data_IF_047890300169
#
_entry.id   IF_047890300169
#
_cell.length_a   1.000
_cell.length_b   1.000
_cell.length_c   1.000
_cell.angle_alpha   90.00
_cell.angle_beta   90.00
_cell.angle_gamma   90.00
#
_symmetry.space_group_name_H-M   'P 1'
#
loop_
_entity.id
_entity.type
_entity.pdbx_description
1 polymer ?
#
# COMPACT_ATOMS: atom_id res chain seq x y z
N UNK A 1 -14.09 -0.40 24.22
CA UNK A 1 -13.46 0.24 23.52
C UNK A 1 -12.84 1.08 23.12
N UNK A 2 -11.59 1.26 24.08
CA UNK A 2 -11.19 2.48 23.81
C UNK A 2 -9.85 2.97 22.61
N UNK A 3 -10.29 4.03 22.33
CA UNK A 3 -9.46 4.14 20.97
C UNK A 3 -8.07 4.95 21.03
N UNK A 4 -7.06 4.32 21.18
CA UNK A 4 -6.02 4.99 21.55
C UNK A 4 -5.26 5.96 20.47
N UNK A 5 -5.12 7.10 20.65
CA UNK A 5 -4.80 7.78 19.76
C UNK A 5 -3.63 8.09 19.53
N UNK A 6 -2.60 7.61 18.82
CA UNK A 6 -1.36 7.13 18.60
C UNK A 6 -0.42 8.56 18.11
N UNK A 7 0.02 8.83 19.51
CA UNK A 7 1.33 9.99 19.51
C UNK A 7 1.95 9.45 17.97
N UNK A 8 2.31 9.81 17.06
CA UNK A 8 3.48 10.31 15.83
C UNK A 8 4.32 10.56 16.87
N UNK A 9 5.20 10.12 17.06
CA UNK A 9 6.79 10.28 17.82
C UNK A 9 7.95 11.05 16.54
N UNK A 10 7.69 12.55 16.32
CA UNK A 10 8.56 13.59 15.68
C UNK A 10 10.15 13.05 15.99
N UNK A 11 11.05 12.80 14.58
CA UNK A 11 12.41 12.38 14.76
C UNK A 11 13.01 13.90 15.41
N UNK A 12 13.12 13.55 16.83
CA UNK A 12 14.38 14.22 17.64
C UNK A 12 15.63 14.33 17.57
N UNK A 13 16.08 14.42 16.28
CA UNK A 13 17.45 14.55 16.04
C UNK A 13 18.06 16.15 16.28
N UNK A 14 18.71 16.66 17.19
CA UNK A 14 18.79 18.22 17.35
C UNK A 14 19.64 18.31 16.52
N UNK A 15 19.13 19.45 15.86
CA UNK A 15 19.84 20.71 14.76
C UNK A 15 21.44 21.04 15.68
N UNK A 16 22.22 20.35 14.35
CA UNK A 16 24.05 20.45 15.24
C UNK A 16 23.97 22.06 14.93
N UNK A 17 23.99 22.80 15.81
CA UNK A 17 24.71 24.05 15.98
C UNK A 17 26.02 24.76 15.13
N UNK A 18 26.38 23.99 14.71
CA UNK A 18 28.02 24.00 13.81
C UNK A 18 27.97 25.19 12.37
N UNK A 19 26.42 25.31 11.94
CA UNK A 19 26.93 25.76 10.80
C UNK A 19 25.85 27.34 10.78
N UNK A 20 25.94 28.15 11.55
CA UNK A 20 25.36 29.37 11.81
C UNK A 20 25.95 30.33 11.90
N UNK A 21 26.36 30.99 11.52
CA UNK A 21 27.29 32.70 11.47
C UNK A 21 27.26 33.59 12.51
N UNK A 22 28.14 33.85 13.16
CA UNK A 22 27.71 34.78 14.55
C UNK A 22 27.14 35.56 14.09
N UNK A 23 26.11 36.96 14.47
CA UNK A 23 25.81 38.04 14.21
C UNK A 23 27.40 38.83 14.85
N UNK A 24 27.40 39.57 14.65
CA UNK A 24 28.48 40.46 14.95
C UNK A 24 27.50 41.74 16.02
N UNK A 25 27.92 41.83 17.39
CA UNK A 25 27.09 42.62 18.28
C UNK A 25 27.47 44.01 18.16
N UNK A 26 26.76 45.01 17.52
CA UNK A 26 26.81 46.42 17.83
C UNK A 26 25.78 46.55 18.27
N UNK A 27 25.00 47.02 19.61
CA UNK A 27 24.21 48.49 19.80
C UNK A 27 22.69 47.61 20.33
N UNK A 28 23.21 46.89 21.33
CA UNK A 28 21.08 46.98 21.88
C UNK A 28 20.23 47.89 21.09
N UNK A 29 19.32 47.42 20.16
CA UNK A 29 18.11 47.14 19.88
C UNK A 29 17.82 46.10 19.33
N UNK A 30 16.60 45.41 19.65
CA UNK A 30 16.56 43.57 19.14
C UNK A 30 16.02 44.36 17.62
N UNK A 31 16.77 44.56 16.36
CA UNK A 31 16.43 44.90 14.86
C UNK A 31 15.95 43.34 14.63
N UNK A 32 14.74 43.18 13.89
CA UNK A 32 14.62 42.00 13.32
C UNK A 32 14.99 42.09 12.20
N UNK A 33 15.68 40.97 11.73
CA UNK A 33 16.58 40.80 10.19
C UNK A 33 15.60 40.32 9.27
N UNK A 34 15.64 40.29 8.35
CA UNK A 34 14.70 40.53 6.97
C UNK A 34 15.60 39.49 6.26
N UNK A 35 14.84 38.06 5.74
CA UNK A 35 15.49 37.21 4.70
C UNK A 35 15.18 37.87 3.36
N UNK A 36 16.60 37.79 2.27
CA UNK A 36 16.62 38.29 1.28
C UNK A 36 16.27 37.14 0.16
N UNK A 37 17.04 35.97 0.53
CA UNK A 37 17.36 34.77 -0.48
C UNK A 37 17.69 33.75 -0.37
N UNK A 38 17.15 32.33 -0.62
CA UNK A 38 17.75 31.09 -0.47
C UNK A 38 18.39 30.13 -1.35
N UNK A 39 19.31 29.71 -1.20
CA UNK A 39 20.67 28.78 -1.84
C UNK A 39 20.22 27.60 -1.42
N UNK A 40 19.86 26.78 -2.12
CA UNK A 40 19.40 25.64 -2.38
C UNK A 40 20.87 24.13 -2.52
N UNK A 41 21.27 23.43 -1.53
CA UNK A 41 22.38 22.76 -1.28
C UNK A 41 21.86 21.28 -1.86
N UNK A 42 20.70 20.87 -1.43
CA UNK A 42 19.86 19.40 -2.36
C UNK A 42 18.61 19.32 -1.72
N UNK A 43 17.75 18.97 -2.57
CA UNK A 43 16.46 18.73 -2.55
C UNK A 43 15.71 17.25 -3.19
N UNK A 44 15.08 16.55 -2.05
CA UNK A 44 14.35 15.17 -2.63
C UNK A 44 13.08 15.83 -3.41
N UNK A 45 12.63 17.11 -3.82
CA UNK A 45 11.37 17.61 -4.24
C UNK A 45 11.97 17.61 -5.38
N UNK A 46 11.33 17.45 -6.64
CA UNK A 46 11.46 18.11 -8.04
C UNK A 46 10.72 19.23 -8.05
N UNK A 47 11.02 19.74 -7.75
CA UNK A 47 10.06 21.34 -7.39
C UNK A 47 11.88 22.35 -6.84
N UNK A 48 12.97 21.46 -6.73
CA UNK A 48 13.85 22.62 -6.18
C UNK A 48 14.63 22.05 -7.04
N UNK A 49 15.78 22.56 -7.56
CA UNK A 49 16.84 22.13 -8.36
C UNK A 49 18.39 22.25 -7.16
N UNK A 50 19.40 21.46 -6.97
CA UNK A 50 20.58 22.00 -6.71
C UNK A 50 21.35 22.93 -7.16
N UNK A 51 21.96 24.17 -6.46
CA UNK A 51 22.90 24.94 -6.60
C UNK A 51 22.26 26.38 -7.49
N UNK A 52 20.56 26.41 -7.26
CA UNK A 52 19.53 27.39 -7.34
C UNK A 52 19.67 28.61 -6.30
N UNK A 53 19.69 29.59 -6.42
CA UNK A 53 19.07 30.80 -5.60
C UNK A 53 17.77 30.96 -5.88
N UNK A 54 16.77 31.20 -5.09
CA UNK A 54 15.77 32.00 -4.88
C UNK A 54 15.38 33.48 -3.97
N UNK A 55 14.72 34.36 -4.63
CA UNK A 55 13.96 35.30 -3.25
C UNK A 55 13.25 34.93 -2.14
N UNK A 56 13.28 35.07 -1.04
CA UNK A 56 12.65 34.41 -0.17
C UNK A 56 11.45 33.88 -0.21
N UNK A 57 10.53 34.56 -1.00
CA UNK A 57 9.24 34.77 -0.85
C UNK A 57 9.05 33.83 -2.22
N UNK A 58 9.95 33.49 -3.25
CA UNK A 58 9.55 32.63 -4.34
C UNK A 58 10.12 30.91 -3.52
N UNK A 59 11.00 31.42 -2.77
CA UNK A 59 11.24 29.77 -2.24
C UNK A 59 10.09 29.58 -0.84
N UNK A 60 9.79 30.55 -0.18
CA UNK A 60 8.35 29.76 0.52
C UNK A 60 7.07 29.60 -0.10
N UNK A 61 7.53 30.00 -1.67
CA UNK A 61 5.86 29.60 -2.16
C UNK A 61 5.77 28.47 -2.77
N UNK A 62 7.25 27.92 -3.59
CA UNK A 62 7.87 26.54 -3.97
C UNK A 62 7.80 25.94 -3.19
N UNK A 63 8.40 25.88 -2.00
CA UNK A 63 8.21 24.70 -0.36
C UNK A 63 7.13 24.61 -0.03
N UNK A 64 6.06 25.25 -0.16
CA UNK A 64 4.66 25.11 0.41
C UNK A 64 3.98 23.94 -0.95
N UNK A 65 4.43 24.50 -2.29
CA UNK A 65 3.96 23.63 -3.23
C UNK A 65 4.40 22.04 -2.95
N UNK A 66 5.85 22.02 -2.75
CA UNK A 66 6.51 20.75 -2.46
C UNK A 66 5.73 20.19 -1.17
N UNK A 67 5.60 20.78 -0.18
CA UNK A 67 4.77 19.89 0.96
C UNK A 67 3.57 19.44 0.34
N UNK A 68 2.35 20.49 -0.31
CA UNK A 68 0.93 19.91 -0.82
C UNK A 68 1.43 18.84 -1.71
N UNK A 69 2.37 18.22 -2.27
CA UNK A 69 2.32 17.03 -3.24
C UNK A 69 2.67 15.74 -2.41
N UNK A 70 2.95 16.36 -0.91
CA UNK A 70 3.27 15.21 -0.29
C UNK A 70 1.82 14.73 0.89
N UNK A 71 0.70 14.73 0.98
CA UNK A 71 -0.40 14.85 1.33
C UNK A 71 -0.82 13.68 2.26
N UNK A 72 -0.73 12.66 1.81
CA UNK A 72 -0.93 11.48 2.93
C UNK A 72 -0.03 10.77 3.55
N UNK A 73 1.29 11.56 4.01
CA UNK A 73 2.61 11.53 4.61
C UNK A 73 3.94 11.35 3.78
N UNK A 74 5.14 11.14 4.13
CA UNK A 74 5.97 11.32 3.76
C UNK A 74 6.51 13.03 3.67
N UNK A 75 7.79 13.00 3.52
CA UNK A 75 8.35 14.90 3.46
C UNK A 75 9.59 14.50 2.26
N UNK A 76 9.85 16.19 1.81
CA UNK A 76 10.94 15.79 0.41
C UNK A 76 11.94 16.57 1.91
N UNK A 77 13.52 16.12 1.95
CA UNK A 77 14.44 16.58 2.96
C UNK A 77 14.84 17.70 1.79
N UNK A 78 15.21 19.28 1.90
CA UNK A 78 15.85 19.92 1.69
C UNK A 78 16.76 20.67 2.38
N UNK A 79 18.16 20.33 1.78
CA UNK A 79 18.88 21.40 2.39
C UNK A 79 19.41 22.91 1.95
N UNK A 80 19.22 23.28 2.69
CA UNK A 80 19.01 25.04 2.52
C UNK A 80 19.92 25.84 3.40
N UNK A 81 20.45 27.40 2.40
CA UNK A 81 20.70 28.36 2.94
C UNK A 81 20.20 29.62 3.06
N UNK A 82 19.68 30.40 4.31
CA UNK A 82 18.99 31.38 3.73
C UNK A 82 19.57 32.71 4.12
N UNK A 83 20.19 33.63 3.73
CA UNK A 83 20.87 34.74 3.19
C UNK A 83 19.68 35.62 4.36
N UNK A 84 20.50 36.86 4.95
CA UNK A 84 19.76 37.69 5.03
C UNK A 84 20.28 39.05 5.67
N UNK A 85 19.45 40.43 5.77
CA UNK A 85 19.75 41.38 5.32
C UNK A 85 21.26 41.85 6.83
N UNK A 86 22.39 42.59 6.16
CA UNK A 86 23.62 42.27 7.40
C UNK A 86 24.35 40.92 7.28
N UNK A 87 24.41 40.34 5.70
CA UNK A 87 25.12 39.22 5.83
C UNK A 87 24.82 38.26 6.78
N UNK A 88 24.02 38.18 7.29
CA UNK A 88 23.86 36.75 8.20
C UNK A 88 23.40 35.22 7.19
N UNK A 89 23.82 34.44 7.57
CA UNK A 89 23.41 33.17 7.29
C UNK A 89 22.99 32.06 8.01
N UNK A 90 21.93 31.40 7.47
CA UNK A 90 21.52 30.04 8.66
C UNK A 90 21.11 28.77 7.29
N UNK A 91 22.26 27.91 7.97
CA UNK A 91 22.11 26.66 6.84
C UNK A 91 21.35 25.59 7.84
N UNK A 92 20.31 25.25 7.29
CA UNK A 92 19.43 24.24 7.93
C UNK A 92 18.99 23.35 6.94
N UNK A 93 18.81 21.88 7.13
CA UNK A 93 17.96 20.75 6.60
C UNK A 93 16.25 20.96 7.06
N UNK A 94 15.22 21.18 6.09
CA UNK A 94 14.01 21.06 6.18
C UNK A 94 12.82 20.06 5.53
N UNK A 95 11.76 19.66 5.83
CA UNK A 95 11.07 18.26 5.81
C UNK A 95 10.09 19.21 5.39
N UNK A 96 10.02 18.57 4.12
CA UNK A 96 8.83 19.41 3.01
C UNK A 96 7.84 18.57 2.83
N UNK A 97 6.56 18.75 4.00
CA UNK A 97 5.34 17.58 3.58
C UNK A 97 4.12 18.20 4.26
N UNK A 98 3.20 18.01 4.35
CA UNK A 98 1.94 17.69 5.36
C UNK A 98 1.91 16.86 6.32
N UNK A 99 1.10 16.51 7.05
CA UNK A 99 0.76 15.65 8.29
C UNK A 99 1.85 16.18 9.64
N UNK A 100 2.01 17.75 9.61
CA UNK A 100 2.92 17.73 10.74
C UNK A 100 4.41 18.06 10.62
N UNK A 101 4.73 17.76 9.36
CA UNK A 101 6.35 18.48 8.68
C UNK A 101 6.23 20.06 8.15
N UNK A 102 7.55 20.49 7.94
CA UNK A 102 7.46 21.77 7.11
C UNK A 102 6.42 22.33 6.08
N UNK A 103 6.20 23.25 6.23
CA UNK A 103 5.82 24.35 4.98
C UNK A 103 6.63 25.28 4.43
N UNK A 104 7.98 25.48 4.70
CA UNK A 104 8.57 26.53 4.09
C UNK A 104 9.92 26.85 5.70
N UNK A 105 10.53 27.46 5.30
CA UNK A 105 12.21 27.70 6.06
C UNK A 105 11.38 28.59 7.36
N UNK A 106 10.55 29.54 7.01
CA UNK A 106 9.19 30.05 8.00
C UNK A 106 9.01 29.09 9.27
N UNK A 107 8.14 28.10 8.48
CA UNK A 107 7.37 27.31 9.16
C UNK A 107 8.66 26.24 10.20
N UNK A 108 9.64 25.95 9.81
CA UNK A 108 10.45 25.37 10.32
C UNK A 108 11.10 26.05 11.66
N UNK A 109 11.35 27.78 11.43
CA UNK A 109 11.31 28.46 12.61
C UNK A 109 10.54 28.44 13.90
N UNK A 110 9.23 28.36 13.59
CA UNK A 110 8.06 28.91 14.27
C UNK A 110 8.09 27.47 14.98
N UNK A 111 8.47 26.46 14.31
CA UNK A 111 7.96 25.24 14.52
C UNK A 111 9.50 24.79 16.16
N UNK A 112 10.47 25.30 15.73
CA UNK A 112 11.55 25.20 16.91
C UNK A 112 10.92 25.92 18.09
N UNK A 113 10.59 27.28 18.16
CA UNK A 113 10.45 28.13 18.81
C UNK A 113 8.86 27.52 19.47
N UNK A 114 7.81 27.35 18.74
CA UNK A 114 6.76 27.15 19.89
C UNK A 114 7.17 25.33 20.36
N UNK A 115 8.56 24.43 19.67
CA UNK A 115 9.00 23.23 20.53
C UNK A 115 9.57 23.77 21.83
N UNK A 116 10.52 24.75 21.55
CA UNK A 116 11.45 25.42 22.71
C UNK A 116 10.40 25.86 24.23
N UNK A 117 9.33 26.56 23.89
CA UNK A 117 8.30 27.11 24.41
C UNK A 117 7.45 25.48 25.27
N UNK A 118 7.43 24.94 24.41
CA UNK A 118 6.51 23.60 24.84
C UNK A 118 7.38 22.65 26.24
N UNK A 119 8.73 23.17 26.10
CA UNK A 119 9.75 22.13 26.71
C UNK A 119 10.23 22.94 27.99
N UNK A 120 9.63 23.45 27.68
CA UNK A 120 10.31 24.95 29.38
C UNK A 120 9.15 24.48 30.82
N UNK A 121 7.64 23.41 30.21
CA UNK A 121 6.74 23.00 30.95
C UNK A 121 7.11 21.09 30.73
N UNK A 122 7.42 20.51 29.77
CA UNK A 122 7.46 19.12 30.00
C UNK A 122 9.21 18.83 30.16
N UNK A 123 10.14 19.81 29.72
CA UNK A 123 11.31 18.86 29.64
C UNK A 123 12.30 20.51 29.91
N UNK A 124 12.99 20.70 30.91
CA UNK A 124 13.32 21.96 31.38
C UNK A 124 14.71 21.54 31.26
N UNK A 125 15.41 20.42 31.36
CA UNK A 125 16.68 20.19 30.89
C UNK A 125 17.15 20.02 29.32
N UNK A 126 16.03 20.25 28.88
CA UNK A 126 15.96 19.94 27.29
C UNK A 126 17.64 21.32 26.65
N UNK A 127 17.82 20.68 25.11
CA UNK A 127 19.38 21.10 24.71
C UNK A 127 19.27 22.77 24.44
N UNK A 128 17.73 22.89 23.94
CA UNK A 128 17.42 24.30 23.86
C UNK A 128 17.44 25.18 25.11
N UNK A 129 17.18 24.59 26.08
CA UNK A 129 16.88 25.68 27.47
C UNK A 129 18.08 25.57 28.28
N UNK A 130 19.17 24.85 27.85
CA UNK A 130 19.83 24.41 28.70
C UNK A 130 21.68 24.44 28.08
N UNK A 131 21.78 24.22 27.12
CA UNK A 131 23.04 24.67 25.90
C UNK A 131 23.11 25.96 25.70
N UNK A 132 24.12 26.79 25.32
CA UNK A 132 24.71 28.05 25.02
C UNK A 132 24.33 28.06 23.52
N UNK A 133 24.82 27.01 22.76
CA UNK A 133 23.99 27.47 21.00
C UNK A 133 23.01 27.01 21.35
N UNK A 134 21.69 26.68 22.01
CA UNK A 134 20.53 25.72 21.88
C UNK A 134 19.82 27.49 22.27
N UNK A 135 20.22 28.24 23.24
CA UNK A 135 19.60 29.08 23.58
C UNK A 135 19.94 30.64 22.75
N UNK A 136 21.19 30.52 22.31
CA UNK A 136 21.69 31.48 20.85
C UNK A 136 20.73 30.93 20.03
N UNK A 137 20.27 29.80 19.25
CA UNK A 137 19.89 29.64 18.19
C UNK A 137 18.10 30.19 18.60
N UNK A 138 17.23 29.89 19.74
CA UNK A 138 16.39 30.37 19.71
C UNK A 138 15.82 31.78 19.86
N UNK A 139 16.94 32.38 20.41
CA UNK A 139 17.60 33.69 20.64
C UNK A 139 17.20 34.43 19.10
N UNK A 140 17.99 33.74 18.26
CA UNK A 140 18.20 34.34 17.10
C UNK A 140 16.81 33.86 16.05
N UNK A 141 16.57 33.04 16.40
CA UNK A 141 15.23 32.50 15.82
C UNK A 141 13.92 33.61 15.87
N UNK A 142 13.96 34.01 17.03
CA UNK A 142 13.17 35.32 17.26
C UNK A 142 13.56 36.62 16.76
N UNK A 143 14.67 36.76 16.45
CA UNK A 143 15.36 38.26 15.02
C UNK A 143 14.93 38.02 13.99
N UNK A 144 14.28 37.15 13.50
CA UNK A 144 14.16 37.01 12.07
C UNK A 144 12.93 37.94 11.63
N UNK A 145 13.15 38.39 11.14
CA UNK A 145 11.11 39.12 10.08
C UNK A 145 10.68 38.04 9.47
N UNK A 146 9.56 37.09 9.97
CA UNK A 146 9.25 36.14 9.03
C UNK A 146 7.58 36.69 9.46
N UNK A 147 7.09 36.07 8.38
CA UNK A 147 5.34 36.23 8.87
C UNK A 147 4.68 35.14 9.09
N UNK A 148 3.97 34.98 10.44
CA UNK A 148 3.24 34.30 11.12
C UNK A 148 1.93 33.99 10.25
N UNK A 149 1.07 35.33 9.82
CA UNK A 149 0.42 34.85 8.96
C UNK A 149 0.68 34.48 7.44
N UNK A 150 1.72 33.94 6.60
CA UNK A 150 1.46 33.25 5.90
C UNK A 150 1.81 32.01 6.20
N UNK A 151 2.55 31.49 7.53
CA UNK A 151 2.79 30.53 7.79
C UNK A 151 1.02 29.68 8.49
N UNK A 152 0.30 30.27 8.88
CA UNK A 152 -0.71 30.09 9.29
C UNK A 152 -1.18 29.57 8.11
N UNK A 153 -1.50 30.28 7.04
CA UNK A 153 -2.38 30.19 5.67
C UNK A 153 -1.44 28.62 4.92
N UNK A 154 -0.33 28.72 5.10
CA UNK A 154 0.39 27.21 4.65
C UNK A 154 -0.22 25.78 5.43
N UNK A 155 -0.02 26.23 6.89
CA UNK A 155 -0.52 25.42 7.80
C UNK A 155 -2.10 24.92 7.56
N UNK A 156 -2.93 25.87 7.01
CA UNK A 156 -4.17 25.58 6.76
C UNK A 156 -4.11 24.83 5.39
N UNK A 157 -3.66 25.32 4.59
CA UNK A 157 -4.22 24.99 3.50
C UNK A 157 -3.01 23.42 3.44
N UNK A 158 -2.53 22.41 3.97
CA UNK A 158 -2.10 21.63 4.17
C UNK A 158 -2.96 20.85 4.91
N UNK A 159 -3.78 21.71 5.65
CA UNK A 159 -4.79 20.47 6.56
C UNK A 159 -5.79 20.10 5.61
N UNK A 160 -6.18 21.36 5.04
CA UNK A 160 -7.22 21.06 3.94
C UNK A 160 -6.64 19.99 2.54
N UNK A 161 -5.84 20.46 2.63
CA UNK A 161 -5.24 19.17 1.22
C UNK A 161 -5.16 17.53 1.94
N UNK A 162 -4.99 17.67 3.19
CA UNK A 162 -4.88 16.28 4.05
C UNK A 162 -5.96 15.95 4.03
N UNK A 163 -6.80 16.25 4.51
CA UNK A 163 -8.42 16.07 4.78
C UNK A 163 -8.83 15.99 3.49
N UNK A 164 -8.93 16.51 1.88
CA UNK A 164 -9.48 15.73 0.67
C UNK A 164 -8.71 14.46 0.50
N UNK A 165 -7.51 14.92 0.79
CA UNK A 165 -6.53 13.28 0.14
C UNK A 165 -6.82 12.56 0.85
N UNK A 166 -7.02 12.37 2.03
CA UNK A 166 -8.13 11.24 3.10
C UNK A 166 -9.47 10.59 2.61
N UNK A 167 -10.21 12.12 2.42
CA UNK A 167 -11.57 11.50 2.26
C UNK A 167 -11.42 10.76 0.69
N UNK A 168 -10.93 11.27 -0.17
CA UNK A 168 -10.43 10.41 -1.47
C UNK A 168 -10.07 8.77 -1.60
N UNK A 169 -9.22 8.46 -0.43
CA UNK A 169 -8.81 7.45 -0.28
C UNK A 169 -9.56 6.43 0.45
N UNK A 170 -10.38 7.54 1.41
CA UNK A 170 -11.61 6.58 1.77
C UNK A 170 -12.17 5.98 1.28
N UNK A 171 -13.20 6.99 0.32
CA UNK A 171 -13.74 6.69 -0.81
C UNK A 171 -13.89 5.57 -1.82
N UNK A 172 -12.09 5.39 -2.26
CA UNK A 172 -11.42 4.66 -3.21
C UNK A 172 -11.98 3.03 -2.52
N UNK A 173 -11.15 3.13 -1.08
CA UNK A 173 -11.42 2.05 -0.30
C UNK A 173 -12.85 1.36 0.02
N UNK A 174 -13.55 2.69 0.20
CA UNK A 174 -15.60 2.22 -0.08
C UNK A 174 -15.79 1.37 -1.42
N UNK A 175 -15.38 2.47 -2.81
CA UNK A 175 -15.68 1.63 -3.47
C UNK A 175 -15.25 0.46 -4.26
N UNK A 176 -14.09 -0.20 -3.84
CA UNK A 176 -13.25 -1.12 -4.23
C UNK A 176 -14.09 -2.38 -3.27
N UNK A 177 -14.47 -1.89 -2.03
CA UNK A 177 -15.03 -3.25 -0.97
C UNK A 177 -16.71 -3.15 -1.57
N UNK A 178 -17.20 -2.36 -1.75
CA UNK A 178 -18.69 -2.54 -2.74
C UNK A 178 -18.84 -3.31 -4.01
N UNK A 179 -17.40 -3.19 -5.03
CA UNK A 179 -17.30 -3.56 -5.82
C UNK A 179 -17.08 -5.73 -5.58
N UNK A 180 -16.17 -5.34 -5.08
CA UNK A 180 -15.84 -7.18 -3.99
C UNK A 180 -16.69 -7.50 -3.75
N UNK A 181 -17.61 -7.01 -2.72
CA UNK A 181 -19.61 -7.39 -2.25
C UNK A 181 -20.26 -7.77 -3.30
N UNK A 182 -20.16 -7.07 -4.28
CA UNK A 182 -21.18 -7.14 -5.44
C UNK A 182 -21.17 -8.35 -6.14
N UNK A 183 -19.43 -8.08 -6.62
CA UNK A 183 -18.84 -10.12 -7.22
C UNK A 183 -18.92 -11.13 -6.80
N UNK A 184 -18.81 -10.87 -5.09
CA UNK A 184 -19.14 -12.08 -4.38
C UNK A 184 -20.37 -12.45 -4.37
N UNK A 185 -21.44 -11.65 -4.27
CA UNK A 185 -22.77 -11.91 -4.10
C UNK A 185 -23.26 -12.25 -5.38
N UNK A 186 -22.97 -11.91 -6.86
CA UNK A 186 -23.60 -12.22 -8.07
C UNK A 186 -22.69 -13.88 -7.89
N UNK A 187 -21.36 -13.93 -7.70
CA UNK A 187 -21.04 -15.32 -7.31
C UNK A 187 -21.67 -16.42 -6.96
N UNK A 188 -21.89 -15.68 -5.44
CA UNK A 188 -22.58 -16.76 -4.86
C UNK A 188 -23.83 -17.39 -5.62
N UNK A 189 -24.85 -16.04 -6.25
CA UNK A 189 -25.92 -16.21 -6.65
C UNK A 189 -25.77 -17.42 -7.77
N UNK A 190 -24.97 -17.29 -8.51
CA UNK A 190 -24.61 -18.19 -9.48
C UNK A 190 -24.60 -19.32 -9.51
N UNK A 191 -23.83 -19.37 -8.72
CA UNK A 191 -23.37 -21.00 -7.79
C UNK A 191 -24.45 -21.46 -7.12
N UNK A 192 -25.00 -20.73 -6.57
CA UNK A 192 -26.42 -21.18 -5.64
C UNK A 192 -27.35 -21.75 -7.35
N UNK A 193 -27.57 -20.58 -7.62
CA UNK A 193 -28.62 -21.20 -9.59
C UNK A 193 -28.20 -22.20 -9.88
N UNK A 194 -26.68 -22.53 -10.14
CA UNK A 194 -25.93 -23.67 -10.96
C UNK A 194 -26.24 -24.66 -9.88
N UNK A 195 -26.16 -24.83 -8.87
CA UNK A 195 -26.10 -25.93 -7.80
C UNK A 195 -28.07 -26.43 -7.83
N UNK A 196 -28.56 -25.44 -7.80
CA UNK A 196 -30.06 -25.87 -7.69
C UNK A 196 -30.45 -26.00 -9.32
N UNK A 197 -29.62 -26.84 -10.33
CA UNK A 197 -29.92 -27.00 -11.68
C UNK A 197 -29.32 -28.37 -12.12
N UNK A 198 -28.96 -28.66 -10.87
CA UNK A 198 -28.41 -29.88 -11.00
C UNK A 198 -29.34 -31.06 -10.88
N UNK A 199 -29.60 -32.15 -12.16
CA UNK A 199 -29.95 -33.52 -11.93
C UNK A 199 -28.87 -34.34 -10.89
N UNK A 200 -28.60 -34.54 -10.15
CA UNK A 200 -27.83 -35.66 -9.09
C UNK A 200 -28.23 -36.70 -8.41
N UNK A 201 -27.72 -38.09 -9.43
CA UNK A 201 -28.84 -39.36 -9.42
C UNK A 201 -28.57 -39.63 -7.71
N UNK A 202 -29.71 -40.30 -6.88
CA UNK A 202 -29.48 -40.64 -5.65
C UNK A 202 -27.96 -41.58 -5.53
N UNK A 203 -27.69 -42.57 -6.26
CA UNK A 203 -26.59 -43.58 -6.31
C UNK A 203 -25.30 -42.46 -6.38
N UNK A 204 -25.11 -41.47 -6.73
CA UNK A 204 -23.95 -40.99 -6.78
C UNK A 204 -23.10 -40.67 -5.11
N UNK A 205 -22.23 -41.14 -5.13
CA UNK A 205 -21.49 -40.56 -3.93
C UNK A 205 -19.92 -40.45 -4.46
N UNK A 206 -19.94 -39.61 -5.52
CA UNK A 206 -19.19 -38.02 -6.26
C UNK A 206 -19.25 -37.88 -7.39
N UNK A 207 -18.31 -36.99 -7.59
CA UNK A 207 -18.75 -36.37 -9.10
C UNK A 207 -16.79 -35.99 -9.93
N UNK A 208 -16.71 -36.51 -10.73
CA UNK A 208 -15.32 -36.61 -11.08
C UNK A 208 -15.17 -34.86 -12.06
N UNK A 209 -14.67 -33.94 -11.80
CA UNK A 209 -14.27 -33.10 -12.39
C UNK A 209 -12.92 -32.63 -13.26
N UNK A 210 -12.55 -32.15 -14.54
CA UNK A 210 -11.95 -31.54 -14.68
C UNK A 210 -12.17 -29.90 -14.37
N UNK A 211 -10.52 -29.03 -14.45
CA UNK A 211 -10.34 -27.81 -14.24
C UNK A 211 -9.12 -27.69 -15.02
N UNK A 212 -9.07 -26.53 -15.79
CA UNK A 212 -8.02 -25.89 -16.43
C UNK A 212 -7.57 -24.74 -15.94
N UNK A 213 -6.41 -24.64 -15.68
CA UNK A 213 -5.59 -23.41 -14.29
C UNK A 213 -4.48 -22.92 -15.76
N UNK A 214 -4.57 -21.67 -15.53
CA UNK A 214 -3.80 -20.79 -15.73
C UNK A 214 -3.01 -19.95 -14.85
N UNK A 215 -1.63 -19.41 -15.53
CA UNK A 215 -0.62 -18.42 -14.81
C UNK A 215 -1.25 -16.99 -15.23
N UNK A 216 -1.90 -16.16 -13.90
CA UNK A 216 -2.33 -15.18 -13.99
C UNK A 216 -1.29 -13.73 -13.59
N UNK A 217 -0.55 -13.53 -14.83
CA UNK A 217 0.12 -12.54 -15.20
C UNK A 217 -0.26 -11.19 -14.48
N UNK A 218 -1.42 -10.40 -14.48
CA UNK A 218 -1.84 -9.25 -13.97
C UNK A 218 -1.78 -9.50 -12.33
N UNK A 219 -2.18 -11.12 -11.99
CA UNK A 219 -2.27 -10.47 -10.57
C UNK A 219 -0.81 -11.29 -10.00
N UNK A 220 0.09 -11.91 -10.47
CA UNK A 220 1.67 -12.13 -10.03
C UNK A 220 2.47 -11.31 -10.31
N UNK A 221 3.26 -11.38 -9.03
CA UNK A 221 4.87 -10.62 -8.55
C UNK A 221 5.35 -11.68 -8.76
N UNK A 222 6.32 -11.94 -10.02
CA UNK A 222 7.23 -13.24 -9.86
C UNK A 222 8.81 -12.79 -9.73
N UNK A 223 9.24 -11.19 -9.62
CA UNK A 223 10.04 -10.54 -9.04
C UNK A 223 10.20 -10.42 -7.33
N UNK A 224 8.86 -10.91 -6.79
CA UNK A 224 8.46 -10.77 -5.48
C UNK A 224 8.13 -12.19 -5.10
N UNK A 225 8.65 -12.53 -5.87
CA UNK A 225 8.41 -15.04 -5.36
C UNK A 225 6.59 -15.07 -5.36
N UNK A 226 5.75 -14.48 -5.62
CA UNK A 226 4.07 -14.39 -5.85
C UNK A 226 3.39 -14.29 -7.46
N UNK A 227 3.45 -15.96 -7.04
CA UNK A 227 2.61 -16.23 -8.43
C UNK A 227 1.34 -16.78 -7.92
N UNK A 228 0.40 -16.28 -8.55
CA UNK A 228 -0.98 -16.54 -8.87
C UNK A 228 -1.58 -17.09 -10.23
N UNK A 229 -2.31 -18.14 -10.31
CA UNK A 229 -3.23 -19.04 -10.87
C UNK A 229 -5.02 -19.02 -11.00
N UNK A 230 -5.30 -18.98 -11.95
CA UNK A 230 -6.54 -18.91 -12.13
C UNK A 230 -7.08 -20.39 -12.94
N UNK A 231 -8.48 -20.69 -12.13
CA UNK A 231 -9.29 -21.35 -12.88
C UNK A 231 -10.09 -20.90 -13.80
N UNK A 232 -9.86 -21.38 -14.99
CA UNK A 232 -10.27 -20.11 -16.55
C UNK A 232 -11.68 -21.42 -16.69
N UNK A 233 -11.38 -22.31 -17.32
CA UNK A 233 -12.10 -23.59 -16.86
C UNK A 233 -12.84 -24.45 -16.32
N UNK A 234 -14.08 -25.25 -15.96
CA UNK A 234 -14.50 -26.15 -14.89
C UNK A 234 -15.10 -26.82 -15.98
N UNK A 235 -15.05 -28.31 -15.53
CA UNK A 235 -16.54 -29.10 -16.08
C UNK A 235 -16.29 -29.96 -15.91
N UNK A 236 -17.71 -30.62 -15.74
CA UNK A 236 -18.26 -32.08 -14.92
C UNK A 236 -18.88 -32.45 -16.21
N UNK A 237 -17.55 -34.08 -15.89
CA UNK A 237 -17.24 -35.27 -16.67
C UNK A 237 -18.32 -36.22 -16.38
N UNK A 238 -18.35 -36.41 -15.03
CA UNK A 238 -19.40 -37.40 -14.71
C UNK A 238 -19.38 -37.94 -13.23
N UNK A 239 -21.00 -38.40 -12.94
CA UNK A 239 -21.12 -38.66 -11.18
C UNK A 239 -20.38 -40.33 -11.33
N UNK A 240 -20.22 -40.26 -10.11
CA UNK A 240 -19.47 -41.85 -9.66
C UNK A 240 -20.30 -42.30 -8.50
N UNK A 241 -20.25 -43.65 -8.78
CA UNK A 241 -21.16 -44.86 -7.79
C UNK A 241 -19.95 -44.77 -6.60
N UNK A 242 -18.48 -44.46 -6.48
CA UNK A 242 -18.06 -45.03 -5.25
C UNK A 242 -16.63 -43.68 -5.08
N UNK A 243 -16.54 -43.21 -3.63
CA UNK A 243 -15.55 -42.30 -3.37
C UNK A 243 -13.59 -43.14 -3.72
N UNK A 244 -13.45 -44.01 -4.30
CA UNK A 244 -12.24 -44.25 -4.34
C UNK A 244 -11.75 -43.32 -5.78
N UNK A 245 -11.11 -43.28 -5.58
CA UNK A 245 -9.77 -42.44 -6.18
C UNK A 245 -9.53 -43.18 -7.03
N UNK A 246 -9.85 -43.93 -8.15
CA UNK A 246 -9.30 -44.16 -9.18
C UNK A 246 -8.74 -44.14 -10.79
N UNK A 247 -7.95 -44.35 -10.82
CA UNK A 247 -7.48 -43.60 -12.09
C UNK A 247 -7.85 -43.86 -13.60
N UNK A 248 -8.39 -45.46 -13.69
CA UNK A 248 -9.03 -45.97 -14.45
C UNK A 248 -10.26 -45.43 -14.94
N UNK A 249 -10.69 -44.91 -13.71
CA UNK A 249 -12.56 -44.21 -13.88
C UNK A 249 -12.24 -42.79 -14.15
N UNK A 250 -11.16 -41.97 -13.86
CA UNK A 250 -10.96 -41.11 -14.36
C UNK A 250 -10.49 -40.44 -15.80
N UNK A 251 -9.65 -41.10 -16.16
CA UNK A 251 -9.63 -41.71 -17.51
C UNK A 251 -10.81 -41.90 -18.14
N UNK A 252 -11.55 -42.82 -17.95
CA UNK A 252 -13.18 -42.97 -18.63
C UNK A 252 -13.78 -41.69 -18.53
N UNK A 253 -14.12 -41.05 -17.66
CA UNK A 253 -14.54 -40.18 -17.37
C UNK A 253 -14.45 -38.93 -18.42
N UNK A 254 -13.08 -38.78 -18.69
CA UNK A 254 -12.34 -37.67 -19.86
C UNK A 254 -12.81 -37.67 -21.17
N UNK A 255 -13.56 -39.02 -21.38
CA UNK A 255 -14.28 -39.13 -22.96
C UNK A 255 -15.14 -38.27 -22.73
N UNK A 256 -15.95 -38.15 -22.02
CA UNK A 256 -17.12 -37.40 -21.94
C UNK A 256 -17.38 -35.84 -22.32
N UNK A 257 -15.86 -35.55 -22.38
CA UNK A 257 -15.31 -34.26 -23.13
C UNK A 257 -14.25 -33.78 -24.34
N UNK A 258 -14.30 -33.08 -24.86
CA UNK A 258 -13.76 -33.11 -26.25
C UNK A 258 -12.47 -32.60 -25.61
N UNK A 259 -12.22 -32.03 -25.47
CA UNK A 259 -11.25 -30.79 -24.55
C UNK A 259 -9.97 -32.05 -23.26
N UNK A 260 -11.13 -32.28 -22.86
CA UNK A 260 -10.21 -33.36 -21.85
C UNK A 260 -10.18 -35.38 -22.47
N UNK A 261 -10.25 -35.43 -23.55
CA UNK A 261 -10.52 -36.97 -23.91
C UNK A 261 -8.61 -37.20 -24.23
N UNK A 262 -8.31 -36.64 -24.43
CA UNK A 262 -6.66 -36.82 -24.66
C UNK A 262 -6.55 -37.44 -23.42
N UNK A 263 -6.28 -37.09 -21.84
CA UNK A 263 -6.17 -37.28 -20.86
C UNK A 263 -6.72 -39.36 -20.77
N UNK A 264 -7.68 -39.76 -21.52
CA UNK A 264 -7.77 -40.98 -21.16
C UNK A 264 -7.12 -42.05 -21.82
N UNK A 265 -5.98 -41.37 -22.78
CA UNK A 265 -4.46 -42.35 -23.24
C UNK A 265 -3.42 -41.86 -21.83
N UNK A 266 -3.25 -43.52 -21.57
CA UNK A 266 -1.71 -43.32 -20.40
C UNK A 266 -0.97 -42.63 -21.01
N UNK A 267 -0.38 -42.96 -22.05
CA UNK A 267 1.11 -42.19 -23.09
C UNK A 267 0.50 -40.65 -23.00
N UNK A 268 -0.32 -40.15 -22.57
CA UNK A 268 -1.05 -38.79 -22.71
C UNK A 268 -1.20 -38.28 -21.68
N UNK A 269 -1.16 -38.68 -20.40
CA UNK A 269 -1.21 -38.71 -19.07
C UNK A 269 -0.53 -39.04 -17.56
N UNK A 270 -0.54 -38.38 -17.02
CA UNK A 270 0.09 -38.71 -15.63
C UNK A 270 -0.98 -38.90 -14.37
N UNK A 271 -0.24 -39.95 -13.63
CA UNK A 271 -0.92 -40.20 -12.16
C UNK A 271 -0.58 -39.54 -11.20
N UNK A 272 -1.38 -38.35 -10.78
CA UNK A 272 -0.37 -37.95 -9.05
C UNK A 272 -1.18 -38.43 -8.19
N UNK A 273 -0.28 -38.79 -6.92
CA UNK A 273 -1.17 -39.12 -6.02
C UNK A 273 0.00 -38.51 -4.45
N UNK A 274 -0.11 -36.64 -4.39
CA UNK A 274 0.25 -36.01 -3.70
C UNK A 274 -0.78 -36.02 -2.24
N UNK A 275 -0.62 -36.85 -1.83
CA UNK A 275 -1.59 -37.49 -0.36
C UNK A 275 -0.38 -36.68 0.87
N UNK A 276 0.58 -36.07 1.02
CA UNK A 276 1.29 -35.43 2.28
C UNK A 276 0.35 -33.97 2.32
N UNK A 277 0.66 -33.47 3.30
CA UNK A 277 0.06 -31.89 3.80
C UNK A 277 0.09 -30.83 3.23
N UNK A 278 0.80 -30.66 2.05
CA UNK A 278 0.94 -29.80 1.18
C UNK A 278 0.61 -29.96 -0.45
N UNK A 279 0.02 -31.37 -0.43
CA UNK A 279 -0.14 -32.01 -1.70
C UNK A 279 -1.53 -31.72 -2.06
N UNK A 280 -1.74 -31.32 -3.94
CA UNK A 280 -2.68 -31.33 -4.28
C UNK A 280 -3.83 -32.61 -4.50
N UNK A 281 -3.31 -33.68 -3.52
CA UNK A 281 -3.99 -34.82 -3.44
C UNK A 281 -3.74 -35.76 -4.86
N UNK A 282 -4.76 -36.64 -4.88
CA UNK A 282 -5.32 -37.71 -6.49
C UNK A 282 -6.06 -37.35 -7.39
N UNK A 283 -5.30 -36.97 -8.97
CA UNK A 283 -5.55 -36.05 -9.74
C UNK A 283 -4.65 -36.48 -11.24
N UNK A 284 -5.42 -36.38 -11.80
CA UNK A 284 -4.73 -36.90 -13.48
C UNK A 284 -4.72 -35.49 -14.46
N UNK A 285 -3.34 -35.79 -14.76
CA UNK A 285 -2.98 -34.56 -15.91
C UNK A 285 -2.25 -34.47 -17.18
N UNK A 286 -1.82 -33.96 -18.06
CA UNK A 286 -0.34 -34.49 -19.31
C UNK A 286 0.69 -33.70 -18.77
N UNK A 287 0.66 -32.75 -17.76
CA UNK A 287 2.15 -32.40 -17.06
C UNK A 287 2.02 -33.37 -15.90
N UNK A 288 3.69 -33.44 -15.34
CA UNK A 288 5.07 -33.91 -14.89
C UNK A 288 4.61 -33.26 -13.63
N UNK A 289 4.78 -31.59 -13.51
CA UNK A 289 4.46 -31.16 -12.58
C UNK A 289 2.75 -29.73 -13.15
N UNK A 290 1.73 -29.57 -12.13
CA UNK A 290 0.98 -29.18 -12.47
C UNK A 290 0.18 -27.74 -12.08
N UNK A 291 1.14 -26.73 -12.29
CA UNK A 291 0.81 -25.19 -11.73
C UNK A 291 0.29 -24.52 -12.92
N UNK A 292 -0.16 -25.28 -14.48
CA UNK A 292 -1.26 -24.77 -14.98
C UNK A 292 -1.20 -26.15 -15.77
N UNK A 293 -2.57 -25.63 -16.40
CA UNK A 293 -3.11 -27.32 -17.26
C UNK A 293 -4.19 -27.72 -16.93
N UNK A 294 -4.64 -28.72 -17.78
CA UNK A 294 -5.69 -29.55 -17.12
C UNK A 294 -5.55 -30.39 -15.77
N UNK A 295 -5.97 -30.28 -14.63
CA UNK A 295 -6.20 -31.29 -13.64
C UNK A 295 -7.53 -32.11 -13.84
N UNK A 296 -7.88 -33.16 -13.90
CA UNK A 296 -8.83 -34.05 -13.43
C UNK A 296 -9.13 -34.80 -12.30
N UNK A 297 -9.98 -34.96 -11.69
CA UNK A 297 -9.68 -34.90 -9.93
C UNK A 297 -11.45 -35.62 -9.87
N UNK A 298 -11.41 -36.49 -8.70
CA UNK A 298 -12.58 -36.74 -8.43
C UNK A 298 -12.78 -35.95 -6.80
N UNK A 299 -14.27 -35.49 -6.78
CA UNK A 299 -14.70 -35.22 -5.47
C UNK A 299 -15.96 -35.37 -4.87
N UNK A 300 -15.60 -36.24 -2.98
CA UNK A 300 -16.58 -36.96 -2.81
C UNK A 300 -17.47 -35.82 -1.85
N UNK A 301 -19.36 -36.97 -2.00
CA UNK A 301 -19.75 -36.69 -1.47
C UNK A 301 -19.81 -37.07 0.14
N UNK A 302 -19.69 -35.85 0.91
CA UNK A 302 -19.10 -36.44 2.52
C UNK A 302 -20.49 -36.68 3.37
N UNK A 303 -21.71 -36.04 2.44
CA UNK A 303 -23.07 -36.01 3.47
C UNK A 303 -23.85 -36.75 2.30
N UNK A 304 -25.36 -37.08 2.45
CA UNK A 304 -26.30 -37.41 1.70
C UNK A 304 -27.51 -36.48 1.44
N UNK A 305 -27.18 -34.99 2.65
CA UNK A 305 -29.01 -34.62 2.52
C UNK A 305 -28.08 -33.31 1.42
N UNK A 306 -27.91 -32.85 1.22
CA UNK A 306 -27.34 -31.53 -0.33
C UNK A 306 -25.54 -32.45 -0.88
N UNK A 307 -25.65 -33.13 -1.81
CA UNK A 307 -24.57 -32.92 -2.78
C UNK A 307 -24.08 -32.26 -3.43
N UNK A 308 -25.15 -31.36 -3.98
CA UNK A 308 -24.90 -30.42 -4.94
C UNK A 308 -23.84 -28.93 -4.43
N UNK A 309 -23.76 -29.33 -3.17
CA UNK A 309 -22.40 -28.05 -2.22
C UNK A 309 -21.40 -28.50 -2.64
N UNK A 310 -20.98 -29.79 -2.58
CA UNK A 310 -19.45 -30.99 -3.55
C UNK A 310 -19.38 -30.38 -4.78
N UNK A 311 -20.16 -29.71 -5.94
CA UNK A 311 -20.19 -29.63 -7.30
C UNK A 311 -19.58 -28.37 -7.23
N UNK A 312 -18.63 -28.26 -8.00
CA UNK A 312 -18.23 -26.77 -8.03
C UNK A 312 -18.78 -26.16 -9.62
N UNK A 313 -19.06 -24.60 -9.37
CA UNK A 313 -19.68 -24.21 -10.59
C UNK A 313 -18.92 -24.14 -12.25
N UNK A 314 -19.59 -24.87 -13.04
CA UNK A 314 -18.83 -25.60 -14.36
C UNK A 314 -19.73 -26.45 -15.61
N UNK A 315 -19.40 -26.37 -16.64
CA UNK A 315 -19.96 -26.76 -17.70
C UNK A 315 -19.80 -28.26 -17.74
N UNK A 316 -22.10 -28.85 -17.27
CA UNK A 316 -21.95 -29.70 -18.08
C UNK A 316 -21.97 -30.22 -18.99
N UNK A 317 -21.16 -32.07 -19.18
CA UNK A 317 -21.14 -32.43 -19.99
C UNK A 317 -22.70 -32.88 -21.32
N UNK A 318 -22.67 -33.44 -22.21
CA UNK A 318 -23.53 -33.71 -23.19
C UNK A 318 -24.18 -34.69 -22.15
N UNK A 319 -24.05 -35.74 -21.39
CA UNK A 319 -24.29 -36.94 -21.02
C UNK A 319 -24.45 -36.89 -19.57
N UNK A 320 -24.95 -35.39 -18.84
CA UNK A 320 -24.74 -35.11 -17.63
C UNK A 320 -26.16 -34.57 -17.59
N UNK A 321 -26.01 -33.51 -19.02
CA UNK A 321 -27.71 -32.68 -19.12
C UNK A 321 -29.20 -33.92 -19.33
#
# INVERSE_FOLDING_TARGET
MSHSLSLQTHSTKPAKASNVSPLHPSGSTTMKVAPLSVFIHWSESSRLETDEEFEFEIFEAIALKAALDNPLGGYDKTEVTVKFEGGHQHRCRIDLGCGGNETGFADHCFRILEYSESLKKSEPNHWYLTNSQGKELVELLKSYQLSRQQVANARQATFEKVRLAKEAQEAKKQAEAEQRKAAQTSRSQEEKAFRESLDIPEWAQSVIVARFTEYDEENSQPYGDYYQFKTTRTIILAWSKHQRRLFPELRKACLNHKTTAFLNDKEQSEEHRENYSMGKGVYLTNQGYVNCGWEVKKVCFWGNQNKAQYVPLGELTSCLK
#
